data_IF_050559896402
#
_entry.id   IF_050559896402
#
_cell.length_a   1.000
_cell.length_b   1.000
_cell.length_c   1.000
_cell.angle_alpha   90.00
_cell.angle_beta   90.00
_cell.angle_gamma   90.00
#
_symmetry.space_group_name_H-M   'P 1'
#
loop_
_entity.id
_entity.type
_entity.pdbx_description
1 polymer ?
#
# COMPACT_ATOMS: atom_id res chain seq x y z
N UNK A 1 -17.58 -28.98 -41.13
CA UNK A 1 -17.90 -28.63 -39.90
C UNK A 1 -16.85 -28.84 -38.73
N UNK A 2 -16.23 -27.38 -38.56
CA UNK A 2 -14.93 -27.29 -37.68
C UNK A 2 -15.78 -27.55 -36.59
N UNK A 3 -14.98 -28.76 -35.95
CA UNK A 3 -14.78 -29.20 -34.49
C UNK A 3 -14.31 -28.26 -33.49
N UNK A 4 -14.69 -27.08 -33.36
CA UNK A 4 -14.10 -26.08 -32.12
C UNK A 4 -14.62 -26.57 -30.91
N UNK A 5 -13.75 -27.50 -30.75
CA UNK A 5 -13.56 -28.08 -29.30
C UNK A 5 -12.19 -27.13 -28.76
N UNK A 6 -12.64 -26.07 -28.26
CA UNK A 6 -12.94 -25.41 -27.14
C UNK A 6 -11.40 -26.06 -26.47
N UNK A 7 -10.20 -25.42 -26.65
CA UNK A 7 -9.03 -25.79 -25.96
C UNK A 7 -9.08 -24.63 -25.21
N UNK A 8 -9.92 -25.18 -23.84
CA UNK A 8 -9.76 -24.91 -22.27
C UNK A 8 -8.40 -24.33 -22.09
N UNK A 9 -8.14 -23.34 -22.63
CA UNK A 9 -6.52 -22.57 -21.53
C UNK A 9 -6.70 -23.25 -20.36
N UNK A 10 -5.52 -23.92 -19.74
CA UNK A 10 -5.97 -23.92 -18.34
C UNK A 10 -5.75 -22.53 -17.52
N UNK A 11 -6.57 -21.79 -17.66
CA UNK A 11 -6.71 -20.32 -17.27
C UNK A 11 -6.66 -20.11 -15.83
N UNK A 12 -6.62 -21.36 -14.86
CA UNK A 12 -6.46 -21.27 -12.93
C UNK A 12 -4.97 -21.80 -12.73
N UNK A 13 -4.20 -22.05 -13.19
CA UNK A 13 -2.68 -21.70 -12.87
C UNK A 13 -1.77 -21.13 -13.22
N UNK A 14 -2.15 -19.90 -12.33
CA UNK A 14 -0.90 -18.56 -12.10
C UNK A 14 0.00 -19.15 -11.74
N UNK A 15 1.31 -18.32 -11.91
CA UNK A 15 2.33 -18.55 -10.84
C UNK A 15 2.36 -18.69 -9.57
N UNK A 16 2.01 -19.46 -8.56
CA UNK A 16 2.27 -19.18 -7.00
C UNK A 16 3.56 -19.23 -7.08
N UNK A 17 3.77 -17.73 -6.24
CA UNK A 17 4.92 -17.32 -5.57
C UNK A 17 5.19 -18.25 -4.44
N UNK A 18 6.42 -18.93 -4.03
CA UNK A 18 7.34 -19.59 -3.55
C UNK A 18 7.00 -18.80 -1.97
N UNK A 19 7.41 -19.68 -0.94
CA UNK A 19 6.90 -18.81 0.74
C UNK A 19 8.33 -17.26 0.76
N UNK A 20 9.50 -18.11 0.27
CA UNK A 20 10.47 -16.83 0.09
C UNK A 20 10.24 -15.61 -0.83
N UNK A 21 9.13 -16.37 -1.56
CA UNK A 21 9.33 -14.60 -2.51
C UNK A 21 8.02 -13.83 -2.01
N UNK A 22 7.07 -14.80 -1.45
CA UNK A 22 6.29 -14.04 -0.61
C UNK A 22 6.54 -13.01 0.82
N UNK A 23 7.55 -13.85 1.53
CA UNK A 23 8.36 -12.74 2.51
C UNK A 23 9.03 -11.65 2.18
N UNK A 24 9.39 -12.08 1.18
CA UNK A 24 10.23 -10.82 0.40
C UNK A 24 9.54 -9.66 -0.25
N UNK A 25 8.27 -10.11 -0.58
CA UNK A 25 7.37 -9.33 -0.59
C UNK A 25 6.86 -8.50 0.11
N UNK A 26 6.28 -9.36 1.59
CA UNK A 26 5.84 -8.72 2.43
C UNK A 26 6.82 -7.61 3.49
N UNK A 27 8.03 -8.31 3.11
CA UNK A 27 9.33 -7.05 3.99
C UNK A 27 9.16 -5.76 2.99
N UNK A 28 9.41 -5.39 1.85
CA UNK A 28 8.82 -4.57 1.16
C UNK A 28 7.75 -4.19 1.34
N UNK A 29 6.71 -4.08 1.34
CA UNK A 29 5.57 -3.65 1.56
C UNK A 29 5.26 -2.97 2.92
N UNK A 30 6.24 -3.78 4.54
CA UNK A 30 6.20 -3.62 5.72
C UNK A 30 6.64 -2.18 5.71
N UNK A 31 8.11 -2.19 4.95
CA UNK A 31 8.97 -0.93 4.77
C UNK A 31 8.54 0.16 4.40
N UNK A 32 7.67 0.25 3.17
CA UNK A 32 6.95 1.61 2.13
C UNK A 32 5.99 2.16 3.15
N UNK A 33 5.15 1.06 4.00
CA UNK A 33 4.32 1.60 5.03
C UNK A 33 4.73 2.44 6.22
N UNK A 34 6.10 1.52 6.77
CA UNK A 34 6.38 2.71 8.01
C UNK A 34 7.01 3.74 7.60
N UNK A 35 7.80 3.67 6.42
CA UNK A 35 8.21 5.34 6.02
C UNK A 35 7.31 6.08 5.50
N UNK A 36 5.86 5.66 4.93
CA UNK A 36 5.08 6.43 5.00
C UNK A 36 4.50 7.07 5.89
N UNK A 37 4.01 5.82 6.74
CA UNK A 37 2.94 6.01 8.11
C UNK A 37 4.26 7.16 8.93
N UNK A 38 5.43 6.77 9.05
CA UNK A 38 6.40 7.79 10.17
C UNK A 38 6.35 9.31 9.42
N UNK A 39 6.30 9.36 8.01
CA UNK A 39 6.11 10.45 7.45
C UNK A 39 4.88 11.62 7.82
N UNK A 40 3.60 10.73 7.73
CA UNK A 40 2.30 11.29 8.01
C UNK A 40 2.54 11.65 8.91
N UNK A 41 3.30 10.74 10.08
CA UNK A 41 3.18 11.19 11.60
C UNK A 41 3.87 12.41 11.59
N UNK A 42 5.01 12.70 11.52
CA UNK A 42 5.87 13.84 11.66
C UNK A 42 5.12 15.41 10.80
N UNK A 43 4.57 15.27 9.55
CA UNK A 43 3.74 16.44 8.82
C UNK A 43 2.74 16.54 10.27
N UNK A 44 1.52 15.77 10.65
CA UNK A 44 1.08 15.63 11.72
C UNK A 44 1.25 16.44 12.79
N UNK A 45 2.48 16.19 13.39
CA UNK A 45 2.83 16.76 14.46
C UNK A 45 3.12 18.45 14.22
N UNK A 46 4.33 18.12 13.20
CA UNK A 46 4.40 19.73 12.74
C UNK A 46 3.28 20.66 12.54
N UNK A 47 1.91 20.07 11.73
CA UNK A 47 0.70 20.83 11.62
C UNK A 47 0.16 21.40 13.46
N UNK A 48 -0.07 20.27 13.68
CA UNK A 48 -0.90 20.93 15.25
C UNK A 48 0.25 21.79 16.28
N UNK A 49 1.76 21.48 16.14
CA UNK A 49 2.10 22.63 16.76
C UNK A 49 2.58 23.69 16.00
N UNK A 50 2.30 23.92 14.63
CA UNK A 50 2.52 25.04 14.20
C UNK A 50 1.52 25.77 13.20
N UNK A 51 0.46 25.28 13.45
CA UNK A 51 -0.36 25.78 13.29
C UNK A 51 -1.66 25.54 14.02
N UNK A 52 -1.66 25.02 15.41
CA UNK A 52 -2.76 24.78 16.24
C UNK A 52 -2.44 26.09 17.26
N UNK A 53 -1.60 27.20 16.88
CA UNK A 53 -1.52 28.46 17.83
C UNK A 53 -1.75 29.21 17.23
N UNK A 54 -1.93 29.37 15.62
CA UNK A 54 -2.62 30.71 14.99
C UNK A 54 -4.44 30.26 14.57
N UNK A 55 -4.55 28.96 14.91
CA UNK A 55 -6.43 28.82 14.68
C UNK A 55 -6.43 29.29 16.30
N UNK A 56 -6.21 29.08 17.21
CA UNK A 56 -6.78 29.47 18.40
C UNK A 56 -6.24 30.75 18.51
N UNK A 57 -5.53 31.90 18.39
CA UNK A 57 -5.51 32.94 18.25
C UNK A 57 -6.52 33.77 17.46
N UNK A 58 -7.55 33.38 17.04
CA UNK A 58 -8.28 34.38 16.57
C UNK A 58 -9.16 35.15 17.48
N UNK A 59 -9.10 36.93 17.11
CA UNK A 59 -9.83 37.65 17.75
C UNK A 59 -11.61 37.64 16.96
N UNK A 60 -12.32 37.52 18.19
CA UNK A 60 -13.96 37.75 17.72
C UNK A 60 -13.97 38.91 17.29
#
# INVERSE_FOLDING_TARGET
MVDEKEKRTPEGEGIVLTDEQKRRRRARSVAIASVLGFLVILFYVVTIVKMGPAVLNRPL
#
